data_IF_977430577215
#
_entry.id   IF_977430577215
#
_cell.length_a   1.000
_cell.length_b   1.000
_cell.length_c   1.000
_cell.angle_alpha   90.00
_cell.angle_beta   90.00
_cell.angle_gamma   90.00
#
_symmetry.space_group_name_H-M   'P 1'
#
loop_
_entity.id
_entity.type
_entity.pdbx_description
1 polymer ?
#
# COMPACT_ATOMS: atom_id res chain seq x y z
N UNK A 1 -7.60 -52.15 35.09
CA UNK A 1 -7.35 -50.91 35.04
C UNK A 1 -6.98 -50.38 33.49
N UNK A 2 -8.32 -49.67 32.99
CA UNK A 2 -8.11 -49.00 31.94
C UNK A 2 -7.19 -47.46 31.45
N UNK A 3 -6.90 -46.98 30.60
CA UNK A 3 -5.93 -46.31 30.37
C UNK A 3 -7.03 -45.20 30.45
N UNK A 4 -5.90 -43.38 30.55
CA UNK A 4 -6.68 -42.24 29.85
C UNK A 4 -5.26 -41.59 29.58
N UNK A 5 -4.80 -41.68 28.41
CA UNK A 5 -3.16 -40.49 27.87
C UNK A 5 -4.09 -39.34 28.13
N UNK A 6 -2.79 -38.57 28.44
CA UNK A 6 -2.95 -37.11 29.03
C UNK A 6 -1.72 -36.35 27.88
N UNK A 7 -1.60 -37.32 26.40
CA UNK A 7 -0.92 -36.29 25.60
C UNK A 7 -2.01 -36.27 24.31
N UNK A 8 -2.08 -35.22 23.90
CA UNK A 8 -3.03 -34.71 23.17
C UNK A 8 -2.72 -33.67 22.37
N UNK A 9 -2.20 -32.52 21.67
CA UNK A 9 -2.62 -31.65 21.33
C UNK A 9 -2.21 -30.15 21.23
N UNK A 10 -0.33 -30.57 22.09
CA UNK A 10 -0.05 -28.85 22.14
C UNK A 10 0.72 -28.40 21.01
N UNK A 11 0.72 -29.68 20.17
CA UNK A 11 1.67 -28.44 18.63
C UNK A 11 0.85 -27.86 18.04
N UNK A 12 -0.77 -27.18 17.91
CA UNK A 12 -1.26 -26.79 16.84
C UNK A 12 -1.75 -25.50 17.89
N UNK A 13 -1.40 -24.83 18.78
CA UNK A 13 -1.94 -23.67 19.89
C UNK A 13 -1.80 -22.50 19.41
N UNK A 14 -0.42 -22.06 18.61
CA UNK A 14 -0.28 -21.07 18.40
C UNK A 14 -0.64 -20.54 17.02
N UNK A 15 -1.42 -21.36 15.96
CA UNK A 15 -2.39 -21.04 14.85
C UNK A 15 -3.93 -20.82 15.42
N UNK A 16 -4.51 -20.57 16.59
CA UNK A 16 -5.74 -20.55 16.47
C UNK A 16 -6.49 -19.47 16.45
N UNK A 17 -5.67 -18.28 16.82
CA UNK A 17 -6.14 -16.73 16.25
C UNK A 17 -5.82 -16.65 14.55
N UNK A 18 -4.91 -17.22 14.16
CA UNK A 18 -4.89 -17.32 12.30
C UNK A 18 -5.79 -18.09 12.05
N UNK A 19 -6.30 -19.22 12.86
CA UNK A 19 -7.47 -20.00 12.04
C UNK A 19 -8.70 -19.16 11.78
N UNK A 20 -8.92 -18.78 13.91
CA UNK A 20 -10.24 -17.55 13.53
C UNK A 20 -10.18 -16.42 12.55
N UNK A 21 -9.04 -15.75 11.69
CA UNK A 21 -9.00 -14.51 11.06
C UNK A 21 -9.46 -15.63 9.74
N UNK A 22 -8.68 -16.58 9.58
CA UNK A 22 -8.71 -16.52 8.04
C UNK A 22 -10.26 -17.45 7.80
N UNK A 23 -10.74 -17.98 8.62
CA UNK A 23 -12.01 -18.64 8.81
C UNK A 23 -13.65 -17.01 9.13
N UNK A 24 -13.02 -15.70 9.06
CA UNK A 24 -13.78 -14.82 9.20
C UNK A 24 -14.59 -15.04 10.70
N UNK A 25 -13.87 -15.37 11.85
CA UNK A 25 -14.65 -15.39 13.26
C UNK A 25 -14.54 -15.12 13.58
N UNK A 26 -14.79 -13.65 13.53
CA UNK A 26 -14.56 -12.40 14.13
C UNK A 26 -15.00 -12.55 15.96
N UNK A 27 -15.97 -12.97 16.28
CA UNK A 27 -16.68 -12.66 17.50
C UNK A 27 -15.44 -14.08 18.48
N UNK A 28 -15.17 -14.89 17.58
CA UNK A 28 -14.21 -16.07 18.53
C UNK A 28 -12.66 -15.26 18.85
N UNK A 29 -12.01 -14.21 17.65
CA UNK A 29 -11.09 -13.93 18.02
C UNK A 29 -11.14 -12.79 18.47
N UNK A 30 -11.81 -11.87 18.85
CA UNK A 30 -12.62 -11.04 20.00
C UNK A 30 -12.46 -11.47 21.88
N UNK A 31 -13.29 -12.85 21.50
CA UNK A 31 -13.25 -13.73 22.77
C UNK A 31 -11.99 -14.34 22.88
N UNK A 32 -11.08 -14.48 22.13
CA UNK A 32 -9.44 -14.80 22.33
C UNK A 32 -8.83 -13.69 23.09
N UNK A 33 -8.98 -12.77 22.14
CA UNK A 33 -8.31 -11.23 22.96
C UNK A 33 -8.93 -11.17 24.25
N UNK A 34 -10.09 -11.05 24.90
CA UNK A 34 -10.63 -10.82 25.84
C UNK A 34 -10.42 -11.82 26.74
N UNK A 35 -10.24 -13.36 26.79
CA UNK A 35 -9.92 -14.26 27.86
C UNK A 35 -8.73 -14.64 27.82
N UNK A 36 -7.48 -14.39 26.57
CA UNK A 36 -6.15 -15.12 27.12
C UNK A 36 -5.03 -14.25 27.41
N UNK A 37 -3.91 -14.89 28.07
CA UNK A 37 -3.19 -13.79 28.99
C UNK A 37 -2.47 -13.55 27.23
N UNK A 38 -1.81 -12.03 27.68
CA UNK A 38 -0.66 -11.13 27.24
C UNK A 38 0.23 -12.25 26.57
N UNK A 39 0.98 -13.16 26.99
CA UNK A 39 1.86 -13.63 26.11
C UNK A 39 1.19 -14.93 25.14
N UNK A 40 0.05 -15.70 25.62
CA UNK A 40 -0.76 -16.51 24.69
C UNK A 40 -0.88 -15.33 23.43
N UNK A 41 -1.73 -14.20 23.34
CA UNK A 41 -1.83 -13.01 22.55
C UNK A 41 -0.25 -13.22 21.58
N UNK A 42 0.44 -12.40 22.35
CA UNK A 42 1.90 -12.18 21.75
C UNK A 42 2.27 -13.63 21.14
N UNK A 43 2.41 -15.15 21.43
CA UNK A 43 2.41 -15.76 20.81
C UNK A 43 1.80 -16.33 19.39
N UNK A 44 0.27 -15.89 19.18
CA UNK A 44 -0.63 -16.03 18.35
C UNK A 44 -0.39 -14.87 17.43
N UNK A 45 -0.23 -13.51 18.15
CA UNK A 45 0.47 -12.32 17.07
C UNK A 45 1.48 -12.65 16.00
N UNK A 46 2.37 -13.38 16.67
CA UNK A 46 3.81 -13.29 16.03
C UNK A 46 4.12 -14.66 15.34
N UNK A 47 2.66 -15.67 14.95
CA UNK A 47 2.97 -16.98 14.36
C UNK A 47 2.75 -16.27 12.70
N UNK A 48 3.75 -16.86 12.11
CA UNK A 48 3.57 -16.77 10.85
C UNK A 48 3.28 -18.73 10.09
N UNK A 49 2.01 -18.54 9.14
CA UNK A 49 1.73 -19.13 8.79
C UNK A 49 2.54 -19.92 7.23
N UNK A 50 3.22 -20.94 7.11
CA UNK A 50 4.10 -21.56 6.42
C UNK A 50 3.41 -22.27 5.39
N UNK A 51 3.24 -21.82 3.94
CA UNK A 51 2.56 -22.80 3.07
C UNK A 51 3.39 -23.24 1.90
N UNK A 52 3.84 -24.20 2.00
CA UNK A 52 4.75 -24.48 0.75
C UNK A 52 3.79 -24.70 -0.26
N UNK A 53 3.85 -23.92 -1.50
CA UNK A 53 3.00 -24.34 -3.02
C UNK A 53 4.12 -25.57 -3.64
N UNK A 54 3.08 -26.13 -4.54
CA UNK A 54 4.16 -27.16 -5.23
C UNK A 54 5.18 -26.50 -5.72
N UNK A 55 5.34 -25.29 -6.17
CA UNK A 55 6.75 -24.85 -6.67
C UNK A 55 7.79 -24.81 -6.01
N UNK A 56 7.27 -24.99 -4.67
CA UNK A 56 8.68 -25.08 -3.76
C UNK A 56 8.69 -23.61 -3.06
N UNK A 57 7.93 -23.07 -3.38
CA UNK A 57 8.16 -21.68 -2.41
C UNK A 57 7.58 -21.89 -1.19
N UNK A 58 8.25 -20.87 -0.71
CA UNK A 58 7.11 -21.14 1.31
C UNK A 58 6.71 -19.30 1.34
N UNK A 59 5.41 -19.74 1.68
CA UNK A 59 4.58 -18.43 1.47
C UNK A 59 4.46 -18.33 3.40
N UNK A 60 4.67 -17.29 3.89
CA UNK A 60 4.06 -16.37 5.28
C UNK A 60 3.59 -15.49 5.32
N UNK A 61 2.43 -15.30 5.50
CA UNK A 61 1.84 -14.67 5.88
C UNK A 61 1.26 -14.21 7.76
N UNK A 62 1.65 -12.81 8.13
CA UNK A 62 1.11 -12.27 9.57
C UNK A 62 0.03 -12.12 9.83
N UNK A 63 -0.40 -12.84 11.03
CA UNK A 63 -2.40 -12.52 11.27
C UNK A 63 -2.77 -11.27 11.06
N UNK A 64 -2.32 -10.51 11.45
CA UNK A 64 -2.25 -9.15 11.61
C UNK A 64 -2.16 -8.65 9.93
N UNK A 65 -1.34 -8.75 9.10
CA UNK A 65 -1.68 -8.71 7.40
C UNK A 65 -2.71 -9.36 6.97
N UNK A 66 -3.27 -10.18 7.46
CA UNK A 66 -4.38 -10.94 7.32
C UNK A 66 -5.49 -10.82 7.39
N UNK A 67 -6.03 -10.22 8.75
CA UNK A 67 -7.01 -9.80 9.40
C UNK A 67 -7.21 -8.42 8.75
N UNK A 68 -6.26 -7.62 8.34
CA UNK A 68 -6.26 -6.38 7.22
C UNK A 68 -6.96 -6.48 6.06
N UNK A 69 -6.16 -7.59 5.45
CA UNK A 69 -6.74 -8.08 4.05
C UNK A 69 -8.24 -8.94 4.08
N UNK A 70 -8.87 -8.75 5.28
CA UNK A 70 -10.03 -9.84 5.34
C UNK A 70 -11.07 -8.92 5.50
N UNK A 71 -10.79 -7.90 6.11
CA UNK A 71 -11.31 -6.58 6.65
C UNK A 71 -12.05 -6.83 8.01
N UNK A 72 -10.89 -7.53 8.73
CA UNK A 72 -11.29 -7.52 9.97
C UNK A 72 -11.89 -6.10 11.19
N UNK A 73 -13.35 -6.79 12.03
CA UNK A 73 -13.49 -5.17 12.84
C UNK A 73 -12.23 -4.60 12.83
N UNK A 74 -12.28 -3.08 13.05
CA UNK A 74 -11.51 -1.96 13.13
C UNK A 74 -11.21 -2.13 14.97
N UNK A 75 -12.25 -3.01 15.95
CA UNK A 75 -11.45 -2.65 17.24
C UNK A 75 -10.48 -3.74 17.24
N UNK A 76 -10.71 -5.16 16.04
CA UNK A 76 -9.87 -6.43 16.48
C UNK A 76 -8.36 -5.54 16.17
N UNK A 77 -8.57 -5.28 14.93
CA UNK A 77 -7.21 -4.79 14.47
C UNK A 77 -6.37 -3.95 15.44
N UNK A 78 -7.45 -3.19 15.47
CA UNK A 78 -6.39 -1.82 17.24
C UNK A 78 -5.90 -2.68 18.20
N UNK A 79 -6.59 -3.52 18.63
CA UNK A 79 -6.01 -4.46 19.66
C UNK A 79 -4.86 -5.43 19.16
N UNK A 80 -4.56 -6.16 18.10
CA UNK A 80 -3.96 -6.63 17.41
C UNK A 80 -2.40 -6.02 17.41
N UNK A 81 -2.96 -4.79 17.01
CA UNK A 81 -1.45 -3.61 16.73
C UNK A 81 -0.86 -3.28 18.33
N UNK A 82 -2.05 -3.20 19.00
CA UNK A 82 -1.42 -2.27 20.73
C UNK A 82 -0.81 -3.56 21.42
N UNK A 83 -1.65 -4.45 21.29
CA UNK A 83 -0.80 -5.67 22.05
C UNK A 83 0.25 -6.38 21.13
N UNK A 84 0.53 -6.49 19.85
CA UNK A 84 1.19 -6.79 19.17
C UNK A 84 2.98 -5.70 18.97
N UNK A 85 2.46 -4.65 19.16
CA UNK A 85 3.22 -3.56 19.34
C UNK A 85 4.32 -2.98 17.96
N UNK A 86 5.98 -2.49 17.76
CA UNK A 86 6.43 -2.36 16.63
C UNK A 86 6.87 -3.81 16.29
N UNK A 87 7.12 -4.51 16.96
CA UNK A 87 7.15 -6.11 16.58
C UNK A 87 6.51 -6.78 15.44
N UNK A 88 5.37 -6.93 16.10
CA UNK A 88 4.37 -7.33 15.06
C UNK A 88 3.68 -6.42 13.92
N UNK A 89 3.71 -5.19 13.99
CA UNK A 89 3.57 -4.38 12.84
C UNK A 89 5.08 -4.30 11.68
N UNK A 90 5.76 -4.69 12.20
CA UNK A 90 6.78 -5.04 11.17
C UNK A 90 7.24 -6.18 10.64
N UNK A 91 6.48 -7.29 10.75
CA UNK A 91 6.78 -8.50 10.21
C UNK A 91 5.91 -8.36 8.88
N UNK A 92 6.68 -9.04 8.23
CA UNK A 92 6.29 -9.16 6.81
C UNK A 92 5.92 -10.60 5.76
N UNK A 93 5.29 -10.35 5.42
CA UNK A 93 4.61 -11.51 4.70
C UNK A 93 6.02 -11.84 2.87
N UNK A 94 5.45 -12.77 2.61
CA UNK A 94 6.35 -13.63 1.64
C UNK A 94 6.56 -13.15 0.43
N UNK A 95 5.97 -11.84 0.25
CA UNK A 95 6.79 -10.63 -0.63
C UNK A 95 7.24 -9.36 -0.12
N UNK A 96 7.61 -9.46 1.39
CA UNK A 96 8.36 -8.35 1.72
C UNK A 96 6.93 -7.55 2.37
N UNK A 97 5.92 -7.81 2.34
CA UNK A 97 4.67 -6.79 2.45
C UNK A 97 4.25 -6.64 4.55
N UNK A 98 4.90 -5.39 4.58
CA UNK A 98 4.28 -4.76 6.37
C UNK A 98 2.84 -4.77 6.25
N UNK A 99 2.37 -4.95 7.33
CA UNK A 99 1.06 -4.95 7.88
C UNK A 99 0.49 -3.20 7.04
N UNK A 100 1.03 -2.20 6.98
CA UNK A 100 1.00 -0.77 6.59
C UNK A 100 1.03 -0.90 4.78
N UNK A 101 1.88 -1.96 4.17
CA UNK A 101 1.53 -1.92 2.72
C UNK A 101 0.03 -2.71 2.50
N UNK A 102 -0.41 -3.23 3.56
CA UNK A 102 -1.26 -4.21 3.50
C UNK A 102 -2.75 -3.43 3.49
N UNK A 103 -2.51 -2.43 4.22
CA UNK A 103 -3.32 -1.11 5.06
C UNK A 103 -3.58 -0.22 3.83
N UNK A 104 -2.37 -0.08 2.95
CA UNK A 104 -2.76 0.90 2.18
C UNK A 104 -3.42 0.46 0.71
N UNK A 105 -3.00 -1.24 0.30
CA UNK A 105 -3.48 -1.77 -0.71
C UNK A 105 -4.85 -2.48 -0.59
N UNK A 106 -5.86 -2.01 0.57
CA UNK A 106 -7.04 -2.72 0.88
C UNK A 106 -7.66 -1.45 0.97
N UNK A 107 -7.04 -0.29 0.93
CA UNK A 107 -7.93 1.19 1.61
C UNK A 107 -8.49 0.95 3.49
N UNK A 108 -7.70 0.40 4.16
CA UNK A 108 -8.20 0.54 5.34
C UNK A 108 -8.26 1.94 5.93
N UNK A 109 -9.22 1.92 7.20
CA UNK A 109 -9.72 3.18 7.48
C UNK A 109 -8.03 4.10 8.25
N UNK A 110 -8.36 4.91 7.74
CA UNK A 110 -7.50 6.13 8.11
C UNK A 110 -6.87 6.05 10.09
N UNK A 111 -7.47 5.57 10.85
CA UNK A 111 -7.48 5.33 11.83
C UNK A 111 -6.47 3.95 12.50
N UNK A 112 -6.68 3.35 11.11
CA UNK A 112 -5.59 2.15 11.58
C UNK A 112 -4.58 2.22 11.27
N UNK A 113 -4.52 2.51 9.88
CA UNK A 113 -3.57 3.37 8.92
C UNK A 113 -2.77 4.37 9.68
N UNK A 114 -3.01 5.32 10.71
CA UNK A 114 -2.60 5.71 11.74
C UNK A 114 -1.71 5.41 12.80
N UNK A 115 -2.64 4.46 13.26
CA UNK A 115 -2.27 3.88 14.50
C UNK A 115 -0.69 2.66 13.95
N UNK A 116 -0.69 1.90 12.60
CA UNK A 116 0.26 1.55 12.49
C UNK A 116 1.21 2.45 11.93
N UNK A 117 1.41 3.51 11.39
CA UNK A 117 2.35 4.45 11.65
C UNK A 117 2.94 5.06 12.68
N UNK A 118 2.09 5.17 13.86
CA UNK A 118 2.34 5.74 15.21
C UNK A 118 3.23 4.52 15.51
N UNK A 119 2.41 3.58 15.70
CA UNK A 119 3.25 2.12 16.60
C UNK A 119 4.79 2.18 15.88
N UNK A 120 4.66 1.64 14.56
CA UNK A 120 5.50 1.47 13.51
C UNK A 120 6.96 2.77 13.27
N UNK A 121 6.73 4.12 13.34
CA UNK A 121 7.55 5.24 13.04
C UNK A 121 8.13 4.89 11.67
N UNK A 122 9.11 6.07 11.62
CA UNK A 122 10.22 5.77 10.34
C UNK A 122 10.23 4.60 9.57
N UNK A 123 10.84 3.47 10.47
CA UNK A 123 11.06 2.38 9.96
C UNK A 123 9.64 1.63 9.36
N UNK A 124 8.90 1.58 9.86
CA UNK A 124 7.51 1.18 9.31
C UNK A 124 7.10 1.91 8.09
N UNK A 125 7.44 2.84 7.94
CA UNK A 125 6.80 4.40 6.50
C UNK A 125 8.01 3.79 5.36
N UNK A 126 9.23 3.58 5.74
CA UNK A 126 10.65 3.23 5.43
C UNK A 126 10.74 2.00 4.67
N UNK A 127 10.08 0.68 5.08
CA UNK A 127 10.13 -0.55 4.94
C UNK A 127 9.77 -0.39 3.61
N UNK A 128 10.41 -1.17 2.66
CA UNK A 128 10.43 -1.87 1.28
C UNK A 128 9.86 -3.32 1.54
N UNK A 129 8.78 -4.01 0.30
CA UNK A 129 8.34 -5.16 -0.23
C UNK A 129 9.64 -5.18 -0.65
N UNK A 130 9.62 -6.67 -1.00
CA UNK A 130 10.10 -7.62 -2.13
C UNK A 130 10.26 -6.69 -4.06
N UNK A 131 9.16 -5.85 -4.02
CA UNK A 131 9.47 -4.97 -5.56
C UNK A 131 9.86 -3.97 -5.38
N UNK A 132 10.67 -3.87 -4.15
CA UNK A 132 11.09 -2.12 -3.80
C UNK A 132 10.58 -0.87 -3.36
N UNK A 133 8.79 -1.49 -3.42
CA UNK A 133 7.45 -0.87 -3.16
C UNK A 133 7.33 -0.42 -1.62
N UNK A 134 7.49 0.68 -1.43
CA UNK A 134 6.64 1.14 -0.28
C UNK A 134 5.16 1.45 0.35
N UNK A 135 5.09 1.55 1.22
CA UNK A 135 3.47 2.14 1.44
C UNK A 135 2.99 3.44 0.96
N UNK A 136 4.09 4.10 0.91
CA UNK A 136 3.43 5.27 -0.08
C UNK A 136 3.27 5.34 -1.81
N UNK A 137 4.53 4.77 -2.28
CA UNK A 137 4.06 3.66 -3.08
C UNK A 137 2.78 3.31 -3.40
N UNK A 138 2.20 2.32 -2.45
CA UNK A 138 1.31 1.55 -2.44
C UNK A 138 -0.31 2.59 -2.60
N UNK A 139 -0.42 3.74 -1.26
CA UNK A 139 -1.27 4.39 -1.24
C UNK A 139 -1.81 5.46 -2.16
N UNK A 140 -0.23 5.79 -3.35
CA UNK A 140 -0.56 6.45 -4.65
C UNK A 140 -1.01 5.75 -5.53
N UNK A 141 -0.50 3.74 -5.43
CA UNK A 141 -1.18 3.31 -6.58
C UNK A 141 -2.80 2.91 -6.60
N UNK A 142 -2.91 2.54 -5.08
CA UNK A 142 -4.51 2.03 -4.47
C UNK A 142 -5.38 2.74 -5.46
N UNK A 143 -5.67 4.02 -5.56
CA UNK A 143 -5.99 5.17 -6.33
C UNK A 143 -6.60 4.75 -7.36
N UNK A 144 -5.46 3.88 -8.48
CA UNK A 144 -5.66 3.26 -9.73
C UNK A 144 -6.13 2.03 -10.03
N UNK A 145 -6.43 0.93 -8.84
CA UNK A 145 -6.60 -0.13 -9.03
C UNK A 145 -7.92 -0.62 -8.63
N UNK A 146 -8.78 -0.85 -9.27
CA UNK A 146 -10.50 -1.59 -9.19
C UNK A 146 -9.41 -3.15 -8.46
N UNK A 147 -10.20 -3.21 -7.02
CA UNK A 147 -10.21 -4.16 -5.91
C UNK A 147 -9.73 -5.85 -6.40
N UNK A 148 -8.70 -5.85 -6.60
CA UNK A 148 -8.66 -7.53 -6.47
C UNK A 148 -8.75 -7.73 -5.44
N UNK A 149 -9.11 -8.96 -5.04
CA UNK A 149 -9.42 -9.90 -3.62
C UNK A 149 -8.61 -11.19 -3.78
N UNK A 150 -7.53 -11.49 -2.62
CA UNK A 150 -6.81 -12.95 -2.55
C UNK A 150 -7.75 -13.70 -3.07
N UNK A 151 -7.06 -14.69 -3.84
CA UNK A 151 -7.34 -16.31 -4.72
C UNK A 151 -7.64 -16.87 -3.40
N UNK A 152 -8.85 -17.11 -3.62
CA UNK A 152 -9.03 -18.38 -2.61
C UNK A 152 -9.90 -19.64 -2.83
N UNK A 153 -9.00 -19.47 -4.39
CA UNK A 153 -9.18 -20.83 -5.02
C UNK A 153 -10.41 -21.49 -5.91
N UNK A 154 -11.08 -19.89 -5.92
CA UNK A 154 -12.34 -19.41 -6.64
C UNK A 154 -12.22 -18.14 -7.89
N UNK A 155 -10.97 -17.98 -8.48
CA UNK A 155 -10.89 -17.09 -9.23
C UNK A 155 -11.20 -15.50 -9.27
N UNK A 156 -10.77 -14.59 -9.77
CA UNK A 156 -10.75 -13.19 -9.64
C UNK A 156 -12.01 -13.04 -9.69
N UNK A 157 -12.54 -12.51 -8.51
CA UNK A 157 -13.96 -11.12 -8.46
C UNK A 157 -13.69 -9.83 -8.98
N UNK A 158 -13.63 -8.68 -9.50
CA UNK A 158 -13.67 -7.59 -9.58
C UNK A 158 -14.08 -6.83 -8.43
N UNK A 159 -13.93 -6.26 -7.76
CA UNK A 159 -14.79 -5.67 -6.30
C UNK A 159 -15.31 -4.07 -6.75
N UNK A 160 -16.14 -3.63 -7.77
CA UNK A 160 -16.67 -2.67 -7.74
C UNK A 160 -17.07 -1.85 -6.44
N UNK A 161 -16.23 -1.50 -5.77
CA UNK A 161 -16.11 -0.77 -4.11
C UNK A 161 -15.86 0.04 -3.97
N UNK A 162 -16.86 1.38 -3.89
CA UNK A 162 -16.33 3.01 -3.81
C UNK A 162 -14.59 2.95 -3.20
N UNK A 163 -14.12 3.56 -3.51
CA UNK A 163 -12.59 3.45 -2.25
C UNK A 163 -13.05 3.42 -1.05
N UNK A 164 -12.93 3.05 -0.29
CA UNK A 164 -13.11 2.88 1.47
C UNK A 164 -12.17 4.70 2.15
N UNK A 165 -11.69 4.78 1.56
CA UNK A 165 -11.11 6.15 1.99
C UNK A 165 -11.27 7.27 0.87
N UNK A 166 -11.73 8.16 1.75
CA UNK A 166 -12.23 9.81 0.78
C UNK A 166 -10.60 10.13 1.05
N UNK A 167 -10.54 11.12 -0.54
CA UNK A 167 -9.58 12.33 -0.59
C UNK A 167 -9.31 12.50 0.15
N UNK A 168 -9.31 13.07 1.32
CA UNK A 168 -8.74 13.64 2.64
C UNK A 168 -8.34 13.32 3.35
N UNK A 169 -9.01 11.87 4.13
CA UNK A 169 -8.16 10.83 4.21
C UNK A 169 -6.72 10.52 3.62
N UNK A 170 -6.67 10.05 2.34
CA UNK A 170 -5.68 10.17 1.60
C UNK A 170 -4.90 11.14 1.36
N UNK A 171 -4.88 12.24 1.55
CA UNK A 171 -4.13 13.52 1.66
C UNK A 171 -3.49 13.06 3.29
N UNK A 172 -4.06 13.41 4.02
CA UNK A 172 -4.24 13.51 5.87
C UNK A 172 -2.74 11.94 5.45
N UNK A 173 -3.27 10.72 5.30
CA UNK A 173 -2.03 9.51 5.23
C UNK A 173 -0.78 9.95 4.38
N UNK A 174 -0.68 10.58 3.41
CA UNK A 174 0.61 10.52 2.43
C UNK A 174 1.35 11.67 3.16
N UNK A 175 0.36 13.38 3.41
CA UNK A 175 0.85 13.86 4.75
C UNK A 175 1.93 13.93 5.64
N UNK A 176 1.28 12.74 6.51
CA UNK A 176 1.93 11.91 7.53
C UNK A 176 3.18 11.32 7.38
N UNK A 177 2.84 10.31 6.57
CA UNK A 177 4.05 9.36 5.74
C UNK A 177 5.37 10.41 5.06
N UNK A 178 5.09 11.29 4.44
CA UNK A 178 5.89 12.22 4.23
C UNK A 178 6.76 13.02 5.32
N UNK A 179 6.15 13.55 6.09
CA UNK A 179 6.49 14.43 7.39
C UNK A 179 7.78 13.15 8.14
N UNK A 180 7.20 12.06 8.48
CA UNK A 180 7.87 10.83 9.16
C UNK A 180 9.32 10.38 8.42
N UNK A 181 8.64 10.32 6.70
CA UNK A 181 9.96 9.55 6.46
C UNK A 181 10.65 10.48 5.42
N UNK A 182 10.18 11.70 5.72
CA UNK A 182 11.27 12.60 4.48
C UNK A 182 11.66 12.81 3.15
N UNK A 183 12.49 13.04 2.35
CA UNK A 183 13.07 12.78 1.33
C UNK A 183 13.53 12.15 1.04
N UNK A 184 14.06 10.93 2.21
CA UNK A 184 14.32 9.42 1.53
C UNK A 184 13.62 8.74 1.09
N UNK A 185 12.12 8.83 2.18
CA UNK A 185 10.92 8.04 1.55
C UNK A 185 10.22 8.22 -0.23
N UNK A 186 10.31 10.06 -0.16
CA UNK A 186 9.83 10.37 -1.31
C UNK A 186 10.47 9.77 -2.37
N UNK A 187 11.68 9.83 -2.57
CA UNK A 187 12.91 9.62 -3.56
C UNK A 187 13.14 7.71 -3.91
N UNK A 188 12.37 6.75 -2.80
CA UNK A 188 12.34 5.40 -3.30
C UNK A 188 11.47 4.88 -4.63
N UNK A 189 12.54 4.29 -5.25
CA UNK A 189 11.81 3.41 -6.49
C UNK A 189 11.58 2.31 -6.30
N UNK A 190 10.29 1.30 -6.82
CA UNK A 190 10.13 0.28 -7.02
C UNK A 190 10.62 -0.41 -8.04
N UNK A 191 10.55 -1.53 -8.57
CA UNK A 191 11.19 -2.38 -9.35
C UNK A 191 11.18 -1.89 -10.80
N UNK A 192 10.03 -1.25 -11.49
CA UNK A 192 9.24 -0.34 -12.06
C UNK A 192 10.64 1.28 -12.49
N UNK A 193 11.09 1.11 -11.35
CA UNK A 193 11.98 2.92 -11.05
C UNK A 193 10.79 3.17 -11.15
N UNK A 194 9.48 3.32 -10.68
CA UNK A 194 8.67 4.27 -10.39
C UNK A 194 8.45 4.71 -8.97
N UNK A 195 8.43 6.39 -8.59
CA UNK A 195 8.39 6.77 -7.54
C UNK A 195 6.95 6.88 -7.14
N UNK A 196 6.73 7.43 -5.82
CA UNK A 196 5.51 7.59 -5.07
C UNK A 196 4.77 9.07 -6.43
N UNK A 197 5.19 9.76 -6.53
CA UNK A 197 4.91 10.81 -7.39
C UNK A 197 4.42 10.28 -8.46
N UNK A 198 4.60 9.27 -9.17
CA UNK A 198 4.63 9.08 -10.84
C UNK A 198 3.25 8.39 -10.51
N UNK A 199 2.82 7.45 -9.21
CA UNK A 199 1.34 7.07 -9.60
C UNK A 199 0.84 7.59 -8.87
N UNK A 200 1.18 8.88 -8.06
CA UNK A 200 -0.18 9.80 -7.52
C UNK A 200 -0.17 10.43 -8.75
N UNK A 201 0.30 11.23 -9.82
CA UNK A 201 -0.02 11.97 -10.52
C UNK A 201 -0.79 11.50 -11.26
N UNK A 202 -1.32 9.95 -11.38
CA UNK A 202 -2.06 9.71 -12.54
C UNK A 202 -3.71 9.05 -11.50
N UNK A 203 -3.37 9.31 -10.40
CA UNK A 203 -4.25 8.75 -9.31
C UNK A 203 -5.50 9.51 -9.24
N UNK A 204 -6.92 9.63 -9.40
CA UNK A 204 -8.09 10.03 -9.05
C UNK A 204 -8.08 10.14 -7.61
N UNK A 205 -7.57 9.49 -6.55
CA UNK A 205 -7.94 9.38 -5.28
C UNK A 205 -7.14 10.14 -4.63
N UNK A 206 -5.80 10.39 -5.10
CA UNK A 206 -5.19 11.14 -4.13
C UNK A 206 -5.36 12.69 -5.04
N UNK A 207 -5.24 13.90 -3.88
CA UNK A 207 -5.56 14.75 -4.69
C UNK A 207 -4.43 15.71 -4.67
N UNK A 208 -4.48 17.03 -5.11
CA UNK A 208 -3.21 17.80 -5.79
C UNK A 208 -2.56 18.13 -4.59
N UNK A 209 -2.38 18.51 -3.60
CA UNK A 209 -2.37 19.01 -2.28
C UNK A 209 -1.37 18.22 -1.93
N UNK A 210 -1.54 16.61 -2.09
CA UNK A 210 -0.65 15.47 -1.51
C UNK A 210 0.37 15.67 -2.53
N UNK A 211 0.48 15.86 -3.91
CA UNK A 211 1.14 15.59 -5.56
C UNK A 211 2.31 16.80 -4.84
N UNK A 212 1.85 17.89 -4.72
CA UNK A 212 2.42 19.10 -4.36
C UNK A 212 3.54 19.03 -3.03
N UNK A 213 3.06 18.24 -1.99
CA UNK A 213 4.23 18.24 -0.90
C UNK A 213 4.67 17.08 -1.36
N UNK A 214 4.76 15.83 -2.18
CA UNK A 214 6.05 15.61 -2.65
C UNK A 214 6.99 15.88 -3.69
N UNK A 215 6.26 17.01 -4.54
CA UNK A 215 7.14 17.51 -4.97
C UNK A 215 7.97 18.65 -4.53
N UNK A 216 7.26 19.37 -3.27
CA UNK A 216 7.92 20.32 -2.75
C UNK A 216 8.98 19.48 -1.68
N UNK A 217 8.91 18.14 -1.15
CA UNK A 217 9.58 17.26 -0.59
C UNK A 217 11.01 16.82 -1.36
N UNK A 218 10.87 16.31 -2.56
CA UNK A 218 11.61 15.72 -2.99
C UNK A 218 12.23 16.58 -4.07
N UNK A 219 11.73 17.71 -4.71
CA UNK A 219 12.61 19.12 -5.03
C UNK A 219 12.54 18.50 -6.92
N UNK A 220 13.66 19.19 -7.07
CA UNK A 220 13.80 18.69 -9.04
C UNK A 220 14.57 17.43 -9.28
N UNK A 221 15.41 16.93 -8.29
CA UNK A 221 15.77 15.22 -8.12
C UNK A 221 14.79 14.56 -8.33
N UNK A 222 13.59 14.75 -7.18
CA UNK A 222 12.50 14.10 -7.70
C UNK A 222 11.61 14.00 -8.89
N UNK A 223 11.24 15.10 -9.54
CA UNK A 223 11.24 15.81 -11.04
C UNK A 223 11.73 14.89 -11.94
N UNK A 224 12.95 14.31 -12.14
CA UNK A 224 14.14 14.00 -12.83
C UNK A 224 14.24 12.56 -12.54
N UNK A 225 13.38 12.04 -11.56
CA UNK A 225 13.60 10.10 -11.80
C UNK A 225 12.95 10.23 -13.01
N UNK A 226 13.49 8.94 -13.36
CA UNK A 226 12.77 8.11 -14.82
C UNK A 226 12.31 6.84 -14.08
N UNK A 227 11.46 5.94 -14.47
CA UNK A 227 11.07 4.91 -14.98
C UNK A 227 11.34 4.47 -16.11
N UNK A 228 11.57 2.90 -16.23
CA UNK A 228 12.20 2.10 -17.24
C UNK A 228 11.42 2.66 -18.18
N UNK A 229 10.97 3.33 -18.53
CA UNK A 229 10.73 4.04 -19.65
C UNK A 229 11.13 4.99 -20.53
N UNK A 230 12.04 5.30 -19.55
CA UNK A 230 12.34 6.94 -19.25
C UNK A 230 12.27 7.93 -19.19
N UNK A 231 10.60 7.59 -18.66
CA UNK A 231 9.38 8.83 -18.83
C UNK A 231 9.50 9.21 -17.17
N UNK A 232 9.51 10.57 -16.84
CA UNK A 232 9.58 11.36 -16.09
C UNK A 232 8.52 11.59 -15.37
N UNK A 233 7.40 12.05 -14.01
CA UNK A 233 6.25 12.06 -13.35
C UNK A 233 5.43 13.12 -14.42
N UNK A 234 6.71 13.82 -15.12
CA UNK A 234 5.11 14.85 -15.85
C UNK A 234 4.83 15.08 -17.18
N UNK A 235 6.10 13.36 -18.01
CA UNK A 235 5.34 12.89 -18.84
C UNK A 235 4.41 11.85 -18.51
N UNK A 236 4.39 11.07 -17.01
CA UNK A 236 3.24 10.08 -16.97
C UNK A 236 2.01 10.89 -16.64
N UNK A 237 2.00 12.44 -15.95
CA UNK A 237 0.71 13.12 -15.68
C UNK A 237 -0.06 13.62 -16.87
N UNK A 238 0.69 13.85 -17.66
CA UNK A 238 0.16 14.10 -19.40
C UNK A 238 -0.05 13.60 -20.47
N UNK A 239 0.26 12.13 -19.67
CA UNK A 239 0.28 11.04 -20.69
C UNK A 239 -1.59 10.62 -20.24
N UNK A 240 -2.35 10.47 -21.38
CA UNK A 240 -3.94 9.96 -21.51
C UNK A 240 -3.76 8.65 -22.29
N UNK A 241 -4.22 7.76 -21.20
CA UNK A 241 -4.28 6.46 -22.10
C UNK A 241 -5.58 6.65 -23.17
N UNK A 242 -5.44 6.51 -24.32
CA UNK A 242 -6.51 6.10 -25.59
C UNK A 242 -7.39 5.57 -24.93
N UNK A 243 -8.00 4.99 -24.32
CA UNK A 243 -9.12 4.05 -24.01
C UNK A 243 -10.51 4.61 -25.13
N UNK A 244 -11.21 3.64 -26.10
CA UNK A 244 -12.51 3.73 -26.50
C UNK A 244 -13.50 3.27 -25.59
N UNK A 245 -13.04 2.96 -24.36
CA UNK A 245 -14.11 3.08 -23.19
C UNK A 245 -15.06 4.46 -23.21
N UNK A 246 -16.01 4.15 -23.38
CA UNK A 246 -17.35 5.34 -23.17
C UNK A 246 -17.69 5.93 -21.70
N UNK A 247 -16.70 5.37 -20.62
CA UNK A 247 -16.27 5.49 -19.12
C UNK A 247 -15.50 6.13 -18.94
N UNK A 248 -14.63 6.61 -19.63
CA UNK A 248 -13.49 7.79 -19.05
C UNK A 248 -13.72 9.18 -18.83
N UNK A 249 -14.69 9.58 -18.35
CA UNK A 249 -14.97 11.08 -17.96
C UNK A 249 -14.88 11.65 -16.77
N UNK A 250 -13.83 11.02 -16.08
CA UNK A 250 -13.50 11.65 -14.55
C UNK A 250 -11.73 11.51 -14.72
N UNK A 251 -11.02 11.35 -15.21
CA UNK A 251 -9.43 11.85 -14.95
C UNK A 251 -9.42 12.80 -15.01
N UNK A 252 -9.53 13.36 -14.02
CA UNK A 252 -9.38 15.09 -13.42
C UNK A 252 -7.56 15.18 -13.78
N UNK A 253 -7.66 16.19 -14.57
CA UNK A 253 -6.03 16.63 -15.03
C UNK A 253 -5.79 17.40 -13.39
N UNK A 254 -4.30 16.80 -12.91
CA UNK A 254 -4.38 17.93 -11.34
C UNK A 254 -3.45 18.78 -11.98
N UNK A 255 -3.95 20.18 -12.52
CA UNK A 255 -3.40 21.24 -12.82
C UNK A 255 -2.54 21.68 -12.02
N UNK A 256 -2.88 21.74 -10.66
CA UNK A 256 -2.11 22.82 -9.69
C UNK A 256 -1.08 21.84 -9.29
N UNK A 257 -0.70 20.44 -9.49
CA UNK A 257 0.17 19.80 -8.93
C UNK A 257 1.32 19.68 -10.26
N UNK A 258 0.77 20.13 -11.66
CA UNK A 258 1.48 20.16 -12.74
C UNK A 258 2.09 21.21 -12.77
N UNK A 259 1.54 22.42 -12.76
CA UNK A 259 2.31 23.43 -12.47
C UNK A 259 3.40 23.82 -11.27
N UNK A 260 2.79 23.44 -10.28
CA UNK A 260 3.83 22.96 -9.27
C UNK A 260 5.53 22.48 -9.67
N UNK A 261 4.97 21.22 -10.44
CA UNK A 261 5.79 20.01 -11.15
C UNK A 261 6.96 20.97 -11.93
N UNK A 262 6.49 22.02 -13.16
CA UNK A 262 6.40 22.66 -13.89
C UNK A 262 7.68 23.74 -13.04
N UNK A 263 7.39 24.43 -12.08
CA UNK A 263 7.75 25.55 -11.49
C UNK A 263 9.05 25.38 -10.36
N UNK A 264 8.93 23.82 -10.31
CA UNK A 264 10.13 23.44 -9.28
C UNK A 264 10.75 22.85 -10.26
N UNK A 265 10.67 22.42 -11.33
CA UNK A 265 11.44 21.19 -12.35
C UNK A 265 12.57 22.45 -13.12
N UNK A 266 11.30 23.18 -13.54
CA UNK A 266 11.99 24.14 -14.66
C UNK A 266 11.85 23.80 -15.85
N UNK A 267 12.78 24.40 -16.85
CA UNK A 267 13.40 24.30 -18.47
C UNK A 267 13.47 22.45 -18.57
N UNK A 268 14.55 22.32 -17.61
CA UNK A 268 15.02 20.52 -17.53
C UNK A 268 13.97 19.58 -17.48
N UNK A 269 12.56 19.72 -17.21
CA UNK A 269 11.91 19.27 -16.84
C UNK A 269 11.08 19.25 -18.27
N UNK A 270 10.65 20.05 -18.69
CA UNK A 270 10.00 20.33 -19.88
C UNK A 270 10.72 19.56 -20.86
N UNK A 271 11.88 19.61 -20.98
CA UNK A 271 12.71 19.67 -22.31
C UNK A 271 13.17 17.96 -21.96
N UNK A 272 13.35 17.35 -20.82
CA UNK A 272 13.64 15.82 -20.80
C UNK A 272 12.61 14.84 -21.50
N UNK A 273 13.69 13.99 -22.08
CA UNK A 273 12.96 12.84 -23.24
C UNK A 273 13.08 11.76 -22.97
N UNK A 274 11.77 10.94 -22.92
CA UNK A 274 11.05 9.75 -22.62
C UNK A 274 12.24 8.76 -23.93
N UNK A 275 12.16 7.83 -23.40
CA UNK A 275 12.22 6.32 -24.27
C UNK A 275 11.65 6.19 -25.74
N UNK A 276 10.09 6.05 -25.13
CA UNK A 276 9.29 6.66 -26.59
C UNK A 276 9.10 7.39 -27.04
N UNK A 277 10.18 7.25 -28.26
CA UNK A 277 9.44 8.33 -29.22
C UNK A 277 10.59 9.34 -29.01
N UNK A 278 11.34 9.71 -28.24
CA UNK A 278 12.01 10.65 -27.25
C UNK A 278 10.99 12.02 -27.05
N UNK A 279 10.14 11.80 -27.09
CA UNK A 279 9.07 12.73 -26.67
C UNK A 279 9.45 13.37 -25.30
N UNK A 280 9.27 15.03 -25.73
CA UNK A 280 9.08 15.76 -24.35
C UNK A 280 7.81 15.75 -23.86
N UNK A 281 7.49 16.22 -23.01
CA UNK A 281 6.52 16.43 -22.00
C UNK A 281 5.43 17.00 -22.63
N UNK A 282 5.54 18.18 -23.71
CA UNK A 282 5.53 18.76 -23.96
C UNK A 282 4.65 18.08 -25.29
N UNK A 283 5.07 17.33 -26.00
CA UNK A 283 4.75 16.46 -26.86
C UNK A 283 3.71 15.80 -26.64
N UNK A 284 3.78 15.14 -25.63
CA UNK A 284 3.17 14.06 -24.69
C UNK A 284 1.58 15.14 -24.45
N UNK A 285 1.31 16.33 -23.87
CA UNK A 285 0.67 17.24 -23.89
C UNK A 285 -0.22 17.58 -24.87
N UNK A 286 0.50 17.62 -26.11
CA UNK A 286 0.08 17.62 -27.62
C UNK A 286 -0.47 15.95 -27.58
N UNK A 287 0.13 15.45 -28.24
CA UNK A 287 -0.57 14.23 -28.57
C UNK A 287 -1.52 13.43 -27.66
N UNK A 288 -1.69 13.98 -26.64
CA UNK A 288 -3.03 13.39 -26.37
C UNK A 288 -4.03 14.18 -25.42
N UNK A 289 -3.73 15.62 -25.51
CA UNK A 289 -5.13 16.63 -25.20
C UNK A 289 -4.83 17.02 -23.80
N UNK A 290 -3.70 17.16 -23.36
CA UNK A 290 -3.74 17.95 -21.90
C UNK A 290 -4.67 19.05 -22.31
N UNK A 291 -5.14 19.68 -20.98
CA UNK A 291 -6.01 20.71 -20.88
C UNK A 291 -4.89 22.59 -21.26
N UNK A 292 -5.40 23.24 -21.73
CA UNK A 292 -4.17 24.14 -22.14
C UNK A 292 -3.42 25.26 -20.19
#
# INVERSE_FOLDING_TARGET
MGNSNSTTNSKNDHSRLYRMVRTKSWDKAEQFFQLAGIEEKLRNLRYLRRKTIPSGETRYTPVLSLAIALGAPIGLIREMILVGGKRVVMMTDSKGNTALHMACQYESPAPIVNLLIDVGGRELVGAKSSSNSTALIWICNAGMVVKMRLNDGKGLVPLKKKSALDKHSVAEIVNRMVDIGGRELVMTKDSRNQTALMYATTAPGVPDEAVIKLVRVGGKQLLMITNNNRATALHIALWRQNNNDKQSSERTFKTKAIREMIDVGGVDLVTARAYFLGLTPLHVACSFGAPP
#
